data_IF_913078968034
#
_entry.id   IF_913078968034
#
_cell.length_a   1.000
_cell.length_b   1.000
_cell.length_c   1.000
_cell.angle_alpha   90.00
_cell.angle_beta   90.00
_cell.angle_gamma   90.00
#
_symmetry.space_group_name_H-M   'P 1'
#
loop_
_entity.id
_entity.type
_entity.pdbx_description
1 polymer ?
#
# COMPACT_ATOMS: atom_id res chain seq x y z
N UNK A 1 14.88 -17.33 5.77
CA UNK A 1 13.86 -15.75 5.37
C UNK A 1 12.79 -16.21 5.66
N UNK A 2 11.76 -15.06 6.12
CA UNK A 2 10.24 -15.18 6.63
C UNK A 2 9.53 -14.06 5.91
N UNK A 3 8.96 -13.58 4.56
CA UNK A 3 7.97 -12.90 4.26
C UNK A 3 6.59 -13.48 4.35
N UNK A 4 6.13 -11.95 4.89
CA UNK A 4 4.43 -12.31 4.91
C UNK A 4 3.52 -11.17 4.06
N UNK A 5 2.68 -11.75 3.27
CA UNK A 5 1.52 -10.59 2.87
C UNK A 5 0.91 -10.56 3.33
N UNK A 6 -0.12 -9.49 3.81
CA UNK A 6 -0.95 -9.77 4.60
C UNK A 6 -2.21 -8.42 3.26
N UNK A 7 -3.10 -9.84 2.92
CA UNK A 7 -4.60 -9.13 1.97
C UNK A 7 -5.71 -8.53 3.24
N UNK A 8 -6.13 -7.14 2.98
CA UNK A 8 -6.80 -6.74 3.44
C UNK A 8 -8.09 -6.16 1.97
N UNK A 9 -8.09 -7.08 1.22
CA UNK A 9 -9.01 -7.21 0.63
C UNK A 9 -10.51 -8.43 0.80
N UNK A 10 -11.88 -8.34 0.64
CA UNK A 10 -12.24 -8.98 0.53
C UNK A 10 -12.35 -10.13 -0.55
N UNK A 11 -11.69 -9.58 -1.83
CA UNK A 11 -12.07 -10.34 -2.92
C UNK A 11 -10.11 -11.12 -2.96
N UNK A 12 -10.16 -12.49 -2.66
CA UNK A 12 -8.96 -13.35 -2.66
C UNK A 12 -8.40 -13.22 -3.75
N UNK A 13 -8.68 -13.31 -5.59
CA UNK A 13 -8.57 -13.03 -6.47
C UNK A 13 -8.67 -11.40 -7.37
N UNK A 14 -8.67 -11.09 -6.66
CA UNK A 14 -8.97 -9.57 -6.54
C UNK A 14 -7.56 -9.21 -7.14
N UNK A 15 -7.62 -7.70 -7.37
CA UNK A 15 -6.23 -6.53 -7.61
C UNK A 15 -5.38 -6.82 -6.81
N UNK A 16 -6.01 -6.47 -5.78
CA UNK A 16 -4.73 -6.47 -4.11
C UNK A 16 -3.98 -7.97 -3.92
N UNK A 17 -5.03 -9.06 -4.14
CA UNK A 17 -4.41 -10.12 -4.09
C UNK A 17 -3.39 -10.67 -4.92
N UNK A 18 -3.08 -9.98 -6.11
CA UNK A 18 -2.75 -10.65 -6.96
C UNK A 18 -1.50 -9.62 -7.12
N UNK A 19 -1.32 -8.64 -6.83
CA UNK A 19 -0.19 -7.97 -6.67
C UNK A 19 0.75 -8.26 -5.20
N UNK A 20 -0.07 -9.01 -4.18
CA UNK A 20 0.47 -9.55 -3.01
C UNK A 20 1.47 -10.69 -3.25
N UNK A 21 0.44 -11.32 -4.61
CA UNK A 21 0.80 -13.06 -4.82
C UNK A 21 2.37 -12.79 -5.70
N UNK A 22 2.25 -11.67 -6.59
CA UNK A 22 3.28 -11.56 -7.46
C UNK A 22 4.39 -11.44 -6.44
N UNK A 23 4.29 -9.90 -5.98
CA UNK A 23 5.40 -9.85 -4.91
C UNK A 23 6.23 -10.99 -3.96
N UNK A 24 5.25 -11.84 -3.75
CA UNK A 24 5.68 -13.39 -3.12
C UNK A 24 6.51 -13.74 -3.98
N UNK A 25 6.26 -14.23 -5.51
CA UNK A 25 6.66 -14.69 -6.46
C UNK A 25 7.97 -13.96 -6.61
N UNK A 26 8.18 -12.60 -6.78
CA UNK A 26 9.42 -11.76 -6.65
C UNK A 26 10.23 -12.66 -5.42
N UNK A 27 10.02 -12.73 -4.14
CA UNK A 27 10.74 -12.92 -3.13
C UNK A 27 11.49 -14.41 -3.13
N UNK A 28 10.51 -15.26 -4.34
CA UNK A 28 10.69 -16.76 -4.45
C UNK A 28 12.02 -16.92 -5.75
N UNK A 29 11.96 -16.17 -5.77
CA UNK A 29 12.90 -15.58 -7.31
C UNK A 29 14.19 -15.42 -7.26
N UNK A 30 14.21 -14.26 -6.13
CA UNK A 30 15.15 -14.13 -5.60
C UNK A 30 15.94 -15.14 -4.62
N UNK A 31 15.12 -15.72 -3.60
CA UNK A 31 15.63 -16.51 -2.47
C UNK A 31 14.52 -17.99 -2.90
N UNK A 32 15.43 -18.74 -3.20
CA UNK A 32 13.95 -20.35 -3.93
C UNK A 32 13.87 -20.62 -2.26
N UNK A 33 14.69 -20.43 -0.77
CA UNK A 33 14.62 -21.28 0.26
C UNK A 33 13.62 -19.97 1.13
N UNK A 34 13.48 -19.29 0.72
CA UNK A 34 12.66 -17.92 1.84
C UNK A 34 11.27 -18.90 1.91
N UNK A 35 10.54 -18.42 3.28
CA UNK A 35 9.24 -19.03 3.81
C UNK A 35 8.25 -17.90 3.29
N UNK A 36 7.57 -18.14 2.58
CA UNK A 36 6.50 -16.90 1.64
C UNK A 36 4.89 -17.56 2.32
N UNK A 37 3.87 -16.58 3.18
CA UNK A 37 2.75 -16.98 3.42
C UNK A 37 1.95 -15.54 2.95
N UNK A 38 1.11 -15.98 2.11
CA UNK A 38 -0.49 -14.45 2.21
C UNK A 38 -1.51 -15.46 3.07
N UNK A 39 -1.77 -14.34 3.66
CA UNK A 39 -2.44 -14.37 5.00
C UNK A 39 -4.02 -13.15 4.38
N UNK A 40 -4.95 -13.85 4.16
CA UNK A 40 -6.74 -13.01 4.00
C UNK A 40 -7.18 -12.54 5.24
N UNK A 41 -7.01 -11.58 5.57
CA UNK A 41 -8.01 -10.51 6.59
C UNK A 41 -9.46 -11.12 6.41
N UNK A 42 -10.02 -10.99 5.89
CA UNK A 42 -11.20 -11.79 5.84
C UNK A 42 -11.84 -12.80 5.89
N UNK A 43 -10.82 -13.69 5.80
CA UNK A 43 -10.93 -15.45 6.38
C UNK A 43 -10.60 -15.26 7.70
N UNK A 44 -10.39 -14.52 8.52
CA UNK A 44 -10.42 -14.23 10.40
C UNK A 44 -11.22 -13.57 10.74
N UNK A 45 -11.84 -14.17 12.24
CA UNK A 45 -12.39 -13.11 13.08
C UNK A 45 -11.82 -12.80 14.33
N UNK A 46 -11.98 -11.47 13.97
CA UNK A 46 -11.09 -10.58 15.16
C UNK A 46 -11.94 -8.86 14.78
N UNK A 47 -11.26 -8.45 15.59
CA UNK A 47 -11.82 -6.94 15.92
C UNK A 47 -10.65 -6.20 15.72
N UNK A 48 -10.91 -4.71 15.90
CA UNK A 48 -9.94 -3.45 16.10
C UNK A 48 -9.31 -3.70 17.09
N UNK A 49 -8.72 -2.76 17.82
CA UNK A 49 -8.00 -2.64 19.40
C UNK A 49 -9.25 -2.25 19.91
N UNK A 50 -8.97 -2.56 21.32
CA UNK A 50 -10.21 -2.43 22.21
C UNK A 50 -9.61 -2.33 22.94
N UNK A 51 -8.39 -0.92 23.33
CA UNK A 51 -8.07 -0.49 24.29
C UNK A 51 -7.91 -0.78 26.05
N UNK A 52 -7.71 -2.04 25.70
CA UNK A 52 -7.45 -2.89 27.48
C UNK A 52 -5.91 -2.25 27.78
N UNK A 53 -5.06 -1.82 27.10
CA UNK A 53 -3.92 -1.31 27.15
C UNK A 53 -2.53 -2.51 28.04
N UNK A 54 -2.81 -4.07 27.71
CA UNK A 54 -2.52 -4.93 28.16
C UNK A 54 -1.00 -4.84 27.73
N UNK A 55 -0.46 -4.53 26.42
CA UNK A 55 0.36 -4.22 25.68
C UNK A 55 1.65 -3.11 25.94
N UNK A 56 0.72 -2.29 26.41
CA UNK A 56 1.27 -1.18 27.47
C UNK A 56 1.64 -1.61 28.73
N UNK A 57 1.59 -2.68 29.57
CA UNK A 57 1.64 -2.63 31.24
C UNK A 57 2.98 -3.34 31.06
N UNK A 58 3.83 -2.29 32.02
CA UNK A 58 5.16 -2.35 32.49
C UNK A 58 4.94 -3.78 33.30
N UNK A 59 5.76 -4.62 33.04
CA UNK A 59 5.74 -6.47 34.02
C UNK A 59 4.67 -6.69 33.91
N UNK A 60 3.84 -6.55 32.70
CA UNK A 60 2.53 -7.37 32.05
C UNK A 60 3.03 -8.55 31.50
N UNK A 61 2.31 -9.75 31.34
CA UNK A 61 2.46 -10.71 30.65
C UNK A 61 2.50 -10.46 28.69
N UNK A 62 1.45 -9.49 28.98
CA UNK A 62 1.50 -9.11 27.39
C UNK A 62 2.40 -7.35 26.73
N UNK A 63 3.09 -7.25 27.56
CA UNK A 63 3.91 -6.05 27.15
C UNK A 63 4.49 -6.48 25.74
N UNK A 64 4.39 -5.66 25.24
CA UNK A 64 5.00 -5.36 23.51
C UNK A 64 3.98 -6.50 22.44
N UNK A 65 3.12 -7.23 23.10
CA UNK A 65 2.21 -8.24 22.55
C UNK A 65 0.70 -7.92 22.31
N UNK A 66 0.07 -7.95 21.43
CA UNK A 66 -1.45 -8.20 21.50
C UNK A 66 -2.08 -9.06 22.38
N UNK A 67 -3.15 -8.55 23.14
CA UNK A 67 -3.26 -10.20 24.72
C UNK A 67 -4.79 -10.40 24.43
N UNK A 68 -4.95 -9.89 23.04
CA UNK A 68 -6.61 -10.50 22.79
C UNK A 68 -6.63 -12.11 21.97
N UNK A 69 -7.11 -13.43 22.70
CA UNK A 69 -6.64 -13.97 21.52
C UNK A 69 -8.33 -14.23 20.75
N UNK A 70 -7.59 -14.37 19.52
CA UNK A 70 -8.82 -14.64 18.72
C UNK A 70 -7.84 -15.01 17.44
N UNK A 71 -8.65 -15.44 15.84
CA UNK A 71 -8.03 -16.05 15.00
C UNK A 71 -6.60 -14.68 14.31
N UNK A 72 -6.52 -13.70 14.74
CA UNK A 72 -5.34 -12.64 14.64
C UNK A 72 -4.32 -13.17 15.42
N UNK A 73 -4.68 -13.37 16.48
CA UNK A 73 -3.31 -13.82 17.90
C UNK A 73 -2.25 -14.61 16.84
N UNK A 74 -2.50 -15.55 16.70
CA UNK A 74 -1.23 -16.45 15.70
C UNK A 74 -0.66 -15.89 14.31
N UNK A 75 -1.81 -14.93 14.03
CA UNK A 75 -1.17 -14.15 12.94
C UNK A 75 0.10 -13.16 13.52
N UNK A 76 -0.13 -12.22 14.09
CA UNK A 76 0.76 -11.30 14.99
C UNK A 76 1.90 -12.30 15.60
N UNK A 77 2.15 -13.48 16.14
CA UNK A 77 2.75 -14.22 16.57
C UNK A 77 3.88 -14.49 15.48
N UNK A 78 3.08 -15.08 14.20
CA UNK A 78 4.23 -15.18 12.92
C UNK A 78 4.84 -13.95 12.08
N UNK A 79 4.38 -12.74 12.65
CA UNK A 79 4.87 -11.43 11.85
C UNK A 79 5.96 -10.98 12.78
N UNK A 80 5.68 -11.38 13.95
CA UNK A 80 6.73 -11.47 15.21
C UNK A 80 8.08 -11.30 14.59
N UNK A 81 8.37 -12.70 14.13
CA UNK A 81 9.67 -13.32 13.35
C UNK A 81 9.84 -13.05 12.17
N UNK A 82 9.03 -12.38 11.35
CA UNK A 82 8.93 -12.22 9.88
C UNK A 82 9.96 -11.11 9.60
N UNK A 83 11.15 -11.39 8.64
CA UNK A 83 11.84 -10.75 8.28
C UNK A 83 11.69 -9.88 7.29
N UNK A 84 10.13 -9.96 6.62
CA UNK A 84 9.70 -8.46 5.72
C UNK A 84 8.27 -8.47 5.84
N UNK A 85 7.99 -7.87 5.55
CA UNK A 85 5.78 -7.76 5.34
C UNK A 85 5.35 -7.12 4.44
N UNK A 86 4.42 -7.48 3.43
CA UNK A 86 3.94 -6.80 2.53
C UNK A 86 2.42 -6.49 2.70
N UNK A 87 1.89 -5.32 2.74
CA UNK A 87 0.46 -4.73 3.33
C UNK A 87 -0.35 -4.66 2.17
N UNK A 88 -1.56 -5.01 1.45
CA UNK A 88 -1.95 -4.90 0.29
C UNK A 88 -3.62 -4.51 0.57
N UNK A 89 -3.52 -3.22 0.52
CA UNK A 89 -5.50 -2.68 0.81
C UNK A 89 -6.05 -2.39 -0.41
N UNK A 90 -7.28 -2.23 -0.72
CA UNK A 90 -7.95 -1.59 -1.43
C UNK A 90 -8.76 -0.41 -0.91
N UNK A 91 -8.42 0.78 -1.15
CA UNK A 91 -8.92 1.96 -0.99
C UNK A 91 -10.18 2.43 -1.02
N UNK A 92 -11.37 2.05 0.11
CA UNK A 92 -12.58 2.51 0.63
C UNK A 92 -12.34 3.62 1.20
N UNK A 93 -13.24 4.82 0.73
CA UNK A 93 -13.65 6.09 1.33
C UNK A 93 -12.46 6.85 1.92
N UNK A 94 -11.71 7.19 1.11
CA UNK A 94 -10.32 7.63 1.47
C UNK A 94 -9.59 7.62 1.85
N UNK A 95 -9.48 5.84 2.59
CA UNK A 95 -9.00 5.21 3.54
C UNK A 95 -8.21 3.68 2.97
N UNK A 96 -7.90 2.62 3.94
CA UNK A 96 -7.52 1.82 3.96
C UNK A 96 -8.94 0.67 4.29
N UNK A 97 -8.95 -0.15 4.04
CA UNK A 97 -10.42 -1.64 4.10
C UNK A 97 -10.14 -1.37 5.80
N UNK A 98 -11.77 -1.46 6.34
CA UNK A 98 -11.85 -1.69 7.81
C UNK A 98 -10.88 -2.81 8.40
N UNK A 99 -10.93 -3.76 7.70
CA UNK A 99 -9.85 -5.05 8.23
C UNK A 99 -8.94 -4.74 8.23
N UNK A 100 -8.14 -4.22 6.97
CA UNK A 100 -6.65 -3.83 7.16
C UNK A 100 -6.22 -2.94 8.15
N UNK A 101 -7.31 -1.37 8.50
CA UNK A 101 -7.42 -1.00 10.05
C UNK A 101 -7.26 -1.49 11.39
N UNK A 102 -8.55 -2.53 11.23
CA UNK A 102 -8.35 -3.41 12.28
C UNK A 102 -7.00 -4.12 12.68
N UNK A 103 -6.48 -4.48 11.30
CA UNK A 103 -5.19 -5.57 12.04
C UNK A 103 -4.03 -3.97 12.30
N UNK A 104 -4.06 -3.34 11.61
CA UNK A 104 -2.83 -2.19 12.05
C UNK A 104 -2.97 -1.98 13.27
N UNK A 105 -4.36 -1.58 13.69
CA UNK A 105 -4.33 -0.98 14.96
C UNK A 105 -3.35 -2.05 16.42
N UNK A 106 -3.93 -3.76 15.67
CA UNK A 106 -3.65 -4.48 17.19
C UNK A 106 -1.95 -5.03 16.40
N UNK A 107 -1.52 -4.92 15.23
CA UNK A 107 0.11 -4.97 14.90
C UNK A 107 0.36 -3.98 15.25
N UNK A 108 0.63 -2.34 15.23
CA UNK A 108 1.54 -1.43 15.32
C UNK A 108 1.34 -1.16 16.54
N UNK A 109 0.21 -0.90 16.96
CA UNK A 109 -0.13 -0.62 18.74
C UNK A 109 1.18 -0.98 19.90
N UNK A 110 0.81 -2.37 19.72
CA UNK A 110 1.85 -2.92 20.77
C UNK A 110 3.46 -2.82 20.65
N UNK A 111 3.91 -1.85 19.79
CA UNK A 111 5.41 -2.04 19.38
C UNK A 111 5.22 -0.45 19.48
N UNK A 112 4.59 0.40 20.12
CA UNK A 112 4.41 2.11 20.35
C UNK A 112 4.93 2.54 21.21
N UNK A 113 6.31 3.17 21.41
CA UNK A 113 6.51 3.93 22.93
C UNK A 113 5.84 5.09 23.01
N UNK A 114 5.54 6.03 24.65
CA UNK A 114 4.75 6.68 24.19
C UNK A 114 5.61 8.01 25.20
N UNK A 115 7.38 7.99 24.57
CA UNK A 115 8.54 8.53 24.65
C UNK A 115 9.12 9.66 23.85
N UNK A 116 9.91 10.51 23.85
CA UNK A 116 10.26 11.63 22.92
C UNK A 116 10.88 11.71 22.05
N UNK A 117 11.96 10.25 22.25
CA UNK A 117 12.48 9.81 20.82
C UNK A 117 11.23 9.02 20.19
N UNK A 118 9.88 8.47 20.29
CA UNK A 118 9.21 7.88 19.46
C UNK A 118 9.91 6.76 19.15
N UNK A 119 10.00 5.70 20.08
CA UNK A 119 10.70 4.98 19.94
C UNK A 119 9.73 3.89 19.60
N UNK A 120 9.93 2.42 19.18
CA UNK A 120 9.52 1.10 18.55
C UNK A 120 10.64 0.00 19.68
N UNK A 121 9.28 -1.15 20.05
CA UNK A 121 9.83 -2.13 21.07
C UNK A 121 9.74 -3.14 20.00
N UNK A 122 9.62 -3.20 18.78
CA UNK A 122 9.56 -4.44 17.50
C UNK A 122 10.39 -5.10 17.86
N UNK A 123 10.23 -6.73 17.99
CA UNK A 123 11.65 -7.56 18.24
C UNK A 123 12.96 -6.99 17.14
N UNK A 124 12.24 -6.38 15.85
CA UNK A 124 13.16 -6.14 14.51
C UNK A 124 12.66 -4.81 13.82
N UNK A 125 13.64 -4.54 12.85
CA UNK A 125 13.31 -3.53 12.38
C UNK A 125 13.41 -3.89 10.92
N UNK A 126 12.04 -4.56 10.14
CA UNK A 126 11.78 -5.24 9.10
C UNK A 126 11.58 -4.47 8.11
N UNK A 127 11.66 -5.20 6.82
CA UNK A 127 11.45 -4.47 5.53
C UNK A 127 9.75 -4.66 5.65
N UNK A 128 9.48 -3.59 4.97
CA UNK A 128 7.95 -3.16 4.92
C UNK A 128 7.72 -2.28 3.29
N UNK A 129 6.40 -3.29 2.78
CA UNK A 129 6.14 -2.29 1.71
C UNK A 129 4.04 -2.19 1.57
N UNK A 130 3.80 -1.41 1.23
CA UNK A 130 1.91 -1.09 1.17
C UNK A 130 1.69 -0.83 0.08
N UNK A 131 0.96 -1.61 -0.34
CA UNK A 131 0.43 -1.97 -1.91
C UNK A 131 -1.44 -1.05 -1.92
N UNK A 132 -1.71 0.13 -2.76
CA UNK A 132 -2.86 0.37 -2.90
C UNK A 132 -3.44 0.25 -4.03
N UNK A 133 -4.62 -0.46 -3.53
CA UNK A 133 -5.84 -0.68 -5.33
C UNK A 133 -6.73 0.61 -5.10
N UNK A 134 -7.26 0.96 -6.24
CA UNK A 134 -8.24 2.11 -6.54
C UNK A 134 -9.07 1.89 -7.72
N UNK A 135 -10.30 2.19 -7.67
CA UNK A 135 -10.72 2.60 -9.20
C UNK A 135 -10.82 4.15 -9.51
N UNK A 136 -10.11 4.85 -8.66
CA UNK A 136 -10.06 6.11 -9.75
C UNK A 136 -8.62 6.20 -10.19
N UNK A 137 -8.40 7.31 -11.02
CA UNK A 137 -6.75 7.58 -11.70
C UNK A 137 -6.10 8.41 -10.97
N UNK A 138 -4.75 8.35 -11.06
CA UNK A 138 -4.18 9.32 -10.46
C UNK A 138 -4.18 10.71 -10.08
N UNK A 139 -5.16 11.34 -11.43
CA UNK A 139 -5.35 12.50 -11.37
C UNK A 139 -6.18 12.81 -10.25
N UNK A 140 -7.37 11.82 -10.01
CA UNK A 140 -8.40 11.55 -9.21
C UNK A 140 -8.08 11.80 -7.75
N UNK A 141 -7.05 10.66 -7.63
CA UNK A 141 -6.60 10.25 -6.51
C UNK A 141 -5.90 11.33 -6.05
N UNK A 142 -4.82 12.17 -6.96
CA UNK A 142 -4.26 13.20 -6.26
C UNK A 142 -5.71 14.77 -5.96
N UNK A 143 -5.95 15.14 -6.97
CA UNK A 143 -7.38 16.18 -6.70
C UNK A 143 -7.89 16.36 -5.35
N UNK A 144 -8.45 14.71 -5.17
CA UNK A 144 -9.28 13.96 -3.98
C UNK A 144 -7.97 14.36 -2.05
N UNK A 145 -6.74 14.44 -2.76
CA UNK A 145 -6.06 14.23 -1.40
C UNK A 145 -5.38 13.19 -1.01
N UNK A 146 -5.65 11.81 -1.63
CA UNK A 146 -5.28 10.99 -1.11
C UNK A 146 -3.88 10.23 -0.80
N UNK A 147 -3.10 10.78 -1.53
CA UNK A 147 -1.78 10.26 -1.01
C UNK A 147 -1.48 11.14 0.27
N UNK A 148 -1.95 12.01 0.74
CA UNK A 148 -1.55 12.90 1.95
C UNK A 148 -2.73 12.13 3.48
N UNK A 149 -3.63 11.39 2.70
CA UNK A 149 -4.55 10.81 3.95
C UNK A 149 -4.09 9.82 4.50
N UNK A 150 -3.05 9.05 2.99
CA UNK A 150 -2.80 7.83 3.60
C UNK A 150 -1.33 7.65 3.95
N UNK A 151 -0.76 8.50 3.85
CA UNK A 151 0.29 9.19 5.33
C UNK A 151 0.59 8.84 6.11
N UNK A 152 -0.17 9.08 6.97
CA UNK A 152 0.02 8.96 8.34
C UNK A 152 0.36 7.90 8.80
N UNK A 153 -0.27 6.42 8.09
CA UNK A 153 -0.51 5.10 8.46
C UNK A 153 0.92 4.83 8.00
N UNK A 154 1.48 5.03 7.03
CA UNK A 154 2.83 5.03 6.84
C UNK A 154 3.81 5.29 7.47
N UNK A 155 3.82 6.86 7.76
CA UNK A 155 5.06 6.96 8.98
C UNK A 155 5.00 6.29 10.32
N UNK A 156 3.60 5.60 10.42
CA UNK A 156 3.52 4.80 11.65
C UNK A 156 4.04 3.49 11.53
N UNK A 157 3.80 3.29 10.34
CA UNK A 157 4.42 1.65 10.00
C UNK A 157 6.42 1.74 9.98
N UNK A 158 6.38 3.11 9.41
CA UNK A 158 8.05 3.70 9.27
C UNK A 158 8.86 3.45 10.85
N UNK A 159 7.80 4.02 11.63
CA UNK A 159 8.01 4.64 13.16
C UNK A 159 8.72 2.96 13.82
N UNK A 160 7.49 2.01 13.51
CA UNK A 160 7.63 0.98 14.41
C UNK A 160 9.08 -0.09 13.31
N UNK A 161 9.19 -0.19 12.17
CA UNK A 161 9.90 -0.70 11.57
C UNK A 161 10.88 -0.19 10.74
N UNK A 162 10.72 -0.25 9.40
CA UNK A 162 11.08 0.57 8.04
C UNK A 162 10.77 1.64 7.18
N UNK A 163 10.58 2.52 6.53
CA UNK A 163 10.15 3.23 6.13
C UNK A 163 9.38 2.27 4.53
N UNK A 164 8.08 2.10 4.55
CA UNK A 164 7.67 1.22 3.55
C UNK A 164 7.45 1.32 2.19
N UNK A 165 8.14 0.58 1.47
CA UNK A 165 7.74 0.82 -0.10
C UNK A 165 6.29 1.21 -0.57
N UNK A 166 6.14 1.97 -1.43
CA UNK A 166 4.46 2.12 -1.19
C UNK A 166 4.49 2.30 -2.86
N UNK A 167 3.75 0.90 -3.15
CA UNK A 167 2.68 1.06 -4.70
C UNK A 167 1.34 1.65 -4.65
N UNK A 168 1.41 2.35 -5.88
CA UNK A 168 0.26 2.94 -6.19
C UNK A 168 -0.53 2.15 -6.91
N UNK A 169 -1.69 1.39 -7.54
CA UNK A 169 -2.95 0.82 -8.31
C UNK A 169 -3.76 1.63 -8.81
N UNK A 170 -3.50 2.45 -9.14
CA UNK A 170 -5.16 3.57 -9.66
C UNK A 170 -5.78 2.53 -11.31
N UNK A 171 -6.89 3.15 -10.66
CA UNK A 171 -7.62 3.30 -11.77
C UNK A 171 -8.50 1.36 -12.47
N UNK A 172 -7.99 0.89 -11.15
CA UNK A 172 -8.46 -0.90 -11.67
C UNK A 172 -9.88 -1.17 -11.91
N UNK A 173 -10.26 -2.56 -12.51
CA UNK A 173 -11.27 -2.86 -12.64
C UNK A 173 -12.10 -2.76 -11.61
N UNK A 174 -13.48 -2.89 -11.39
CA UNK A 174 -14.25 -2.81 -10.20
C UNK A 174 -15.39 -4.23 -10.34
N UNK A 175 -15.87 -3.99 -11.50
CA UNK A 175 -16.61 -5.08 -11.91
C UNK A 175 -16.33 -6.29 -13.12
N UNK A 176 -16.92 -6.74 -13.24
CA UNK A 176 -16.72 -8.03 -14.62
C UNK A 176 -17.45 -7.19 -16.15
N UNK A 177 -18.62 -7.02 -15.65
CA UNK A 177 -19.63 -6.30 -16.37
C UNK A 177 -20.04 -4.81 -15.43
N UNK A 178 -20.06 -3.80 -16.64
CA UNK A 178 -20.10 -2.61 -16.31
C UNK A 178 -21.78 -2.04 -16.13
N UNK A 179 -22.49 -3.13 -17.29
CA UNK A 179 -23.90 -2.85 -17.44
C UNK A 179 -24.91 -3.68 -16.20
N UNK A 180 -24.38 -4.26 -15.55
CA UNK A 180 -25.18 -4.84 -14.17
C UNK A 180 -24.85 -3.73 -13.06
N UNK A 181 -24.57 -2.90 -12.82
CA UNK A 181 -24.37 -1.38 -12.14
C UNK A 181 -24.90 -0.11 -12.70
N UNK A 182 -25.05 0.55 -12.49
CA UNK A 182 -25.60 1.87 -12.39
C UNK A 182 -24.33 2.98 -12.13
N UNK A 183 -23.06 2.42 -12.90
CA UNK A 183 -22.10 3.21 -12.72
C UNK A 183 -21.59 4.43 -13.54
N UNK A 184 -22.91 5.73 -14.30
CA UNK A 184 -22.18 6.24 -15.39
C UNK A 184 -20.66 6.92 -15.82
N UNK A 185 -20.34 6.99 -14.39
CA UNK A 185 -18.92 7.75 -13.77
C UNK A 185 -17.98 7.09 -14.46
N UNK A 186 -18.40 5.85 -15.25
CA UNK A 186 -16.92 4.91 -15.29
C UNK A 186 -17.32 4.28 -16.94
N UNK A 187 -16.11 4.76 -17.70
CA UNK A 187 -15.91 4.13 -18.82
C UNK A 187 -14.98 2.62 -19.13
N UNK A 188 -16.35 1.90 -19.16
CA UNK A 188 -15.71 0.42 -19.30
C UNK A 188 -14.60 -0.07 -20.36
N UNK A 189 -14.80 0.93 -21.80
CA UNK A 189 -13.48 0.58 -22.61
C UNK A 189 -12.09 0.89 -22.25
N UNK A 190 -12.25 2.29 -21.56
CA UNK A 190 -10.97 3.11 -20.75
C UNK A 190 -11.06 2.05 -19.62
N UNK A 191 -11.63 1.41 -18.49
CA UNK A 191 -11.14 0.45 -18.01
C UNK A 191 -10.52 -0.42 -18.18
N UNK A 192 -10.97 -1.34 -19.28
CA UNK A 192 -10.39 -2.70 -20.05
C UNK A 192 -9.25 -2.21 -20.73
N UNK A 193 -8.90 -1.25 -21.25
CA UNK A 193 -7.58 -0.70 -21.87
C UNK A 193 -6.14 -0.61 -20.66
N UNK A 194 -6.98 -0.12 -19.95
CA UNK A 194 -6.06 -0.04 -18.42
C UNK A 194 -5.87 -1.11 -18.15
N UNK A 195 -6.46 -2.00 -17.99
CA UNK A 195 -6.31 -3.36 -17.38
C UNK A 195 -5.50 -4.02 -17.92
N UNK A 196 -5.35 -3.98 -19.32
CA UNK A 196 -4.75 -4.93 -20.23
C UNK A 196 -3.09 -4.01 -20.22
N UNK A 197 -2.73 -2.83 -20.07
CA UNK A 197 -1.60 -2.10 -20.41
C UNK A 197 -0.61 -1.62 -19.59
N UNK A 198 -1.84 -0.91 -18.23
CA UNK A 198 -1.02 -0.60 -17.35
C UNK A 198 -0.90 -1.56 -15.78
N UNK A 199 -2.09 -2.34 -15.81
CA UNK A 199 -1.87 -3.64 -14.49
C UNK A 199 -0.68 -4.76 -14.93
N UNK A 200 -0.44 -4.76 -15.81
CA UNK A 200 0.77 -5.80 -16.09
C UNK A 200 1.95 -5.32 -15.40
N UNK A 201 2.48 -3.95 -15.98
CA UNK A 201 3.58 -2.80 -15.04
C UNK A 201 3.50 -3.05 -13.33
N UNK A 202 2.40 -2.48 -12.85
CA UNK A 202 1.67 -2.73 -11.60
C UNK A 202 1.94 -4.12 -11.08
N UNK A 203 2.05 -5.09 -11.22
CA UNK A 203 2.04 -6.43 -11.30
C UNK A 203 3.96 -6.78 -11.43
N UNK A 204 4.53 -6.53 -12.30
CA UNK A 204 5.93 -6.35 -12.65
C UNK A 204 6.66 -5.20 -11.25
N UNK A 205 5.89 -3.99 -10.85
CA UNK A 205 6.79 -3.30 -9.92
C UNK A 205 6.32 -4.79 -8.63
N UNK A 206 5.32 -4.85 -8.32
CA UNK A 206 4.85 -5.73 -7.18
C UNK A 206 6.18 -6.92 -7.06
N UNK A 207 6.83 -7.72 -7.94
CA UNK A 207 7.42 -8.73 -8.54
C UNK A 207 8.68 -7.91 -7.50
N UNK A 208 9.31 -7.15 -8.77
CA UNK A 208 10.46 -6.32 -8.42
C UNK A 208 10.73 -6.05 -6.58
N UNK A 209 9.31 -5.34 -6.10
CA UNK A 209 9.41 -5.19 -4.83
C UNK A 209 9.45 -6.28 -3.71
N UNK A 210 9.26 -7.58 -4.13
CA UNK A 210 9.44 -8.51 -3.25
C UNK A 210 10.86 -9.32 -3.56
N UNK A 211 11.21 -9.05 -4.58
CA UNK A 211 12.78 -9.34 -5.31
C UNK A 211 13.57 -8.68 -4.49
N UNK A 212 13.75 -7.37 -4.42
CA UNK A 212 14.71 -6.17 -3.62
C UNK A 212 14.12 -6.36 -2.60
N UNK A 213 13.18 -6.67 -2.10
CA UNK A 213 12.82 -6.94 -0.30
C UNK A 213 13.87 -8.17 0.10
N UNK A 214 13.60 -9.19 -0.70
CA UNK A 214 14.83 -10.63 -0.26
C UNK A 214 16.10 -10.37 -0.44
N UNK A 215 16.55 -9.41 -1.61
CA UNK A 215 17.64 -9.60 -1.23
C UNK A 215 18.03 -8.56 0.02
N UNK A 216 17.59 -7.96 0.56
CA UNK A 216 17.44 -6.47 1.47
C UNK A 216 18.10 -5.25 0.84
N UNK A 217 17.61 -5.01 -0.50
CA UNK A 217 17.96 -3.52 -1.55
C UNK A 217 16.25 -3.05 -1.75
N UNK A 218 15.51 -3.01 -0.92
CA UNK A 218 14.41 -2.34 -0.73
C UNK A 218 14.67 -0.87 -0.91
N UNK A 219 14.90 -0.61 0.01
CA UNK A 219 15.60 0.83 0.01
C UNK A 219 15.94 1.38 -1.29
N UNK A 220 17.57 1.27 -1.67
CA UNK A 220 17.66 1.50 -2.75
C UNK A 220 17.20 1.13 -3.92
N UNK A 221 16.46 0.52 -4.11
CA UNK A 221 15.10 0.53 -5.46
C UNK A 221 13.92 1.32 -4.99
N UNK A 222 13.67 1.85 -3.71
CA UNK A 222 12.55 2.80 -3.75
C UNK A 222 12.88 4.19 -3.89
N UNK A 223 14.41 3.89 -3.48
CA UNK A 223 15.46 5.34 -3.85
C UNK A 223 15.63 6.04 -5.39
N UNK A 224 15.94 5.05 -6.41
CA UNK A 224 16.24 5.08 -7.71
C UNK A 224 14.75 4.63 -8.71
N UNK A 225 13.59 3.93 -8.15
CA UNK A 225 12.04 4.48 -8.98
C UNK A 225 11.85 6.08 -8.15
N UNK A 226 12.13 6.84 -7.20
CA UNK A 226 11.68 8.16 -7.33
C UNK A 226 12.38 8.92 -7.87
N UNK A 227 13.84 8.35 -8.19
CA UNK A 227 14.67 9.54 -9.12
C UNK A 227 14.08 9.62 -10.48
N UNK A 228 13.88 8.60 -11.08
CA UNK A 228 12.98 8.89 -12.26
C UNK A 228 11.83 9.13 -12.53
N UNK A 229 10.46 9.08 -11.74
CA UNK A 229 9.30 9.71 -11.24
C UNK A 229 9.04 10.96 -11.80
N UNK A 230 10.72 11.71 -10.72
CA UNK A 230 10.78 12.98 -10.60
C UNK A 230 11.47 14.25 -12.53
N UNK A 231 12.35 12.87 -13.29
CA UNK A 231 12.65 13.30 -14.49
C UNK A 231 11.07 13.06 -15.51
N UNK A 232 10.32 12.64 -14.86
CA UNK A 232 9.28 12.58 -16.53
C UNK A 232 8.56 13.33 -15.89
N UNK A 233 8.16 13.78 -14.88
CA UNK A 233 7.41 15.08 -14.52
C UNK A 233 8.04 15.94 -14.96
N UNK A 234 9.52 16.80 -14.83
CA UNK A 234 9.38 17.69 -15.52
C UNK A 234 10.02 18.32 -16.87
N UNK A 235 9.62 16.81 -18.26
CA UNK A 235 9.70 16.83 -19.39
C UNK A 235 8.24 17.25 -19.70
N UNK A 236 7.25 17.34 -19.05
CA UNK A 236 5.95 17.21 -19.61
C UNK A 236 5.67 18.84 -19.36
N UNK A 237 6.32 19.72 -18.17
CA UNK A 237 6.00 21.10 -17.97
C UNK A 237 6.88 22.02 -18.98
N UNK A 238 7.55 21.68 -19.53
CA UNK A 238 8.27 22.68 -20.74
C UNK A 238 7.52 22.31 -22.42
N UNK A 239 6.33 21.93 -22.42
CA UNK A 239 5.79 21.76 -23.65
C UNK A 239 4.68 22.91 -23.81
N UNK A 240 4.23 23.33 -23.05
CA UNK A 240 3.22 24.10 -22.36
C UNK A 240 3.21 25.49 -22.34
N UNK A 241 4.45 26.24 -22.59
CA UNK A 241 4.95 27.75 -23.16
C UNK A 241 5.25 28.18 -24.55
N UNK A 242 4.16 28.16 -25.33
CA UNK A 242 4.91 28.81 -26.70
C UNK A 242 3.47 28.62 -27.96
N UNK A 243 2.17 29.36 -27.33
CA UNK A 243 1.33 30.12 -28.28
C UNK A 243 0.18 30.67 -27.77
N UNK A 244 0.79 32.51 -27.58
CA UNK A 244 -0.34 33.17 -27.71
C UNK A 244 0.24 34.98 -27.16
N UNK A 245 0.58 34.90 -28.42
CA UNK A 245 1.06 36.74 -28.87
C UNK A 245 1.24 36.48 -30.31
N UNK A 246 -0.20 37.37 -31.25
CA UNK A 246 -0.10 38.56 -31.95
C UNK A 246 -1.81 38.70 -32.42
N UNK A 247 -2.09 39.78 -32.71
CA UNK A 247 -2.73 40.73 -33.13
C UNK A 247 -4.08 41.15 -32.56
N UNK A 248 -3.22 42.44 -32.28
CA UNK A 248 -4.65 43.54 -32.04
C UNK A 248 -3.96 44.70 -32.45
N UNK A 249 -4.80 44.86 -33.62
CA UNK A 249 -4.47 46.52 -33.91
C UNK A 249 -5.88 46.52 -35.21
N UNK A 250 -6.70 47.14 -35.51
CA UNK A 250 -6.97 48.42 -35.19
C UNK A 250 -8.23 49.34 -36.21
N UNK A 251 -8.20 50.51 -35.89
CA UNK A 251 -9.51 51.23 -36.55
C UNK A 251 -10.96 51.52 -36.13
N UNK A 252 -11.38 52.20 -35.75
CA UNK A 252 -11.67 53.69 -35.81
C UNK A 252 -12.81 53.59 -36.97
N UNK A 253 -14.26 54.71 -36.08
CA UNK A 253 -15.04 55.27 -36.89
C UNK A 253 -16.46 54.70 -36.94
N UNK A 254 -17.78 55.12 -36.41
CA UNK A 254 -17.96 56.18 -36.50
C UNK A 254 -19.44 56.25 -35.21
#
# INVERSE_FOLDING_TARGET
>A
MKICAINGSPRKRGNTARLLSWALDGVKNAREDAETELINLYDLSFTGCRSCFSCKRVNGPSYGRCAVKDDLAPVLGKLADADGVILGSPVYFMGLSGMMRCFLERWLYPYLVYDAARSSIAPKRMATAMFYTMNVTEEQAGEAGLPALLRPMENFVERIFTRPYVLWCYDTLQFRDYSDYVAPVFDEAHKQQHREECFPMDLKEAFEVGHHMALGELREFDEHAREHHHHDHDHEHEHHHDHDHEHAHGHDHH
#
